data_IF_601890801195
#
_entry.id   IF_601890801195
#
_cell.length_a   1.000
_cell.length_b   1.000
_cell.length_c   1.000
_cell.angle_alpha   90.00
_cell.angle_beta   90.00
_cell.angle_gamma   90.00
#
_symmetry.space_group_name_H-M   'P 1'
#
loop_
_entity.id
_entity.type
_entity.pdbx_description
1 polymer ?
#
# COMPACT_ATOMS: atom_id res chain seq x y z
N UNK A 1 -1.37 4.49 59.28
CA UNK A 1 -2.59 4.41 57.69
C UNK A 1 -1.66 5.43 56.93
N UNK A 2 -0.47 4.49 56.12
CA UNK A 2 -0.26 5.47 55.23
C UNK A 2 -0.95 5.10 53.73
N UNK A 3 -1.76 5.98 52.91
CA UNK A 3 -2.44 5.85 51.69
C UNK A 3 -1.43 5.98 50.65
N UNK A 4 -1.09 5.14 49.62
CA UNK A 4 -0.31 5.05 48.76
C UNK A 4 -1.33 5.51 47.58
N UNK A 5 -1.05 6.76 47.06
CA UNK A 5 -1.87 7.14 45.24
C UNK A 5 -0.82 6.71 44.44
N UNK A 6 -1.83 5.34 43.40
CA UNK A 6 -1.41 4.61 42.64
C UNK A 6 -1.67 6.16 41.52
N UNK A 7 -0.43 6.67 40.94
CA UNK A 7 -0.22 7.17 39.70
C UNK A 7 -0.25 6.42 38.58
N UNK A 8 -1.90 6.72 38.14
CA UNK A 8 -2.32 6.05 36.64
C UNK A 8 -1.25 6.83 35.93
N UNK A 9 0.20 5.89 35.11
CA UNK A 9 0.47 6.87 33.58
C UNK A 9 -0.05 6.03 32.74
N UNK A 10 -1.11 6.75 32.42
CA UNK A 10 -1.27 6.98 30.99
C UNK A 10 -0.50 6.80 29.85
N UNK A 11 -0.16 5.28 29.02
CA UNK A 11 1.02 5.52 28.07
C UNK A 11 -0.50 6.00 26.89
N UNK A 12 0.22 7.31 26.14
CA UNK A 12 -0.11 8.23 25.58
C UNK A 12 0.17 6.73 23.83
N UNK A 13 -0.93 6.63 23.69
CA UNK A 13 -1.34 5.99 22.04
C UNK A 13 -0.49 6.61 21.29
N UNK A 14 0.82 7.20 20.86
CA UNK A 14 1.27 7.75 19.42
C UNK A 14 0.46 7.37 18.69
N UNK A 15 -0.33 8.57 18.24
CA UNK A 15 -1.15 8.95 17.23
C UNK A 15 -0.45 8.17 16.33
N UNK A 16 -0.30 6.83 15.29
CA UNK A 16 0.27 6.72 13.95
C UNK A 16 0.13 7.61 12.78
N UNK A 17 0.75 8.80 12.77
CA UNK A 17 0.77 9.83 11.78
C UNK A 17 1.13 8.89 10.14
N UNK A 18 0.41 9.90 9.38
CA UNK A 18 0.25 9.30 8.34
C UNK A 18 1.43 9.26 7.48
N UNK A 19 2.44 8.74 6.82
CA UNK A 19 3.66 8.56 6.45
C UNK A 19 3.66 9.46 5.01
N UNK A 20 2.79 10.31 4.47
CA UNK A 20 3.33 10.73 3.35
C UNK A 20 2.08 12.01 3.95
N UNK A 21 2.05 13.19 4.08
CA UNK A 21 1.66 14.07 4.31
C UNK A 21 0.62 14.93 3.39
N UNK A 22 1.55 15.03 2.44
CA UNK A 22 1.39 15.66 0.90
C UNK A 22 2.36 15.37 -0.42
N UNK A 23 1.77 15.46 -1.03
CA UNK A 23 2.77 15.38 -2.54
C UNK A 23 2.87 16.32 -3.43
N UNK A 24 3.97 16.64 -4.28
CA UNK A 24 3.93 17.88 -4.91
C UNK A 24 5.51 17.56 -5.94
N UNK A 25 4.96 18.45 -7.33
CA UNK A 25 5.97 17.99 -8.05
C UNK A 25 6.97 17.07 -8.32
N UNK A 26 5.96 15.76 -8.28
CA UNK A 26 7.05 13.97 -7.99
C UNK A 26 7.54 13.82 -6.93
N UNK A 27 7.63 14.84 -5.83
CA UNK A 27 7.79 14.50 -4.38
C UNK A 27 6.62 14.17 -3.16
N UNK A 28 7.14 13.70 -2.43
CA UNK A 28 6.77 13.29 -0.84
C UNK A 28 6.95 14.15 0.00
N UNK A 29 6.05 14.74 0.98
CA UNK A 29 6.55 15.84 1.68
C UNK A 29 5.97 14.97 3.60
N UNK A 30 6.41 15.05 4.34
CA UNK A 30 6.34 14.50 5.47
C UNK A 30 5.36 15.60 6.13
N UNK A 31 4.66 15.58 7.10
CA UNK A 31 3.90 16.94 8.02
C UNK A 31 4.82 18.08 8.41
N UNK A 32 6.29 17.75 8.31
CA UNK A 32 7.10 19.11 9.19
C UNK A 32 8.03 19.59 7.84
N UNK A 33 7.04 18.82 6.48
CA UNK A 33 7.22 19.73 5.12
C UNK A 33 8.65 19.48 4.58
N UNK A 34 9.33 18.90 5.27
CA UNK A 34 10.54 17.76 5.05
C UNK A 34 10.46 16.60 3.75
N UNK A 35 11.22 16.72 2.62
CA UNK A 35 11.38 15.93 1.28
C UNK A 35 11.82 14.46 2.24
N UNK A 36 10.88 13.66 1.73
CA UNK A 36 10.97 11.86 1.92
C UNK A 36 11.61 11.42 0.59
N UNK A 37 12.41 10.81 1.13
CA UNK A 37 13.75 9.64 0.01
C UNK A 37 12.44 8.57 -0.09
N UNK A 38 12.18 8.11 -1.23
CA UNK A 38 11.45 7.19 -1.49
C UNK A 38 11.86 5.66 -1.45
N UNK A 39 12.48 4.96 0.00
CA UNK A 39 13.47 4.55 -0.09
C UNK A 39 12.69 2.94 0.29
N UNK A 40 12.82 1.48 -0.77
CA UNK A 40 12.18 0.31 -0.22
C UNK A 40 11.88 0.23 1.16
N UNK A 41 12.35 0.55 2.21
CA UNK A 41 11.59 0.51 3.20
C UNK A 41 10.90 1.12 3.63
N UNK A 42 11.29 2.52 3.25
CA UNK A 42 10.09 3.57 3.65
C UNK A 42 8.83 3.10 2.78
N UNK A 43 8.67 2.68 1.25
CA UNK A 43 7.88 2.48 0.08
C UNK A 43 6.56 1.30 1.60
N UNK A 44 7.49 0.08 1.41
CA UNK A 44 6.92 -1.17 2.69
C UNK A 44 6.28 -0.37 3.68
N UNK A 45 6.49 0.53 4.67
CA UNK A 45 6.16 1.00 5.90
C UNK A 45 5.05 1.49 5.85
N UNK A 46 5.05 2.88 4.43
CA UNK A 46 4.31 3.56 3.67
C UNK A 46 2.67 2.56 3.46
N UNK A 47 2.98 1.64 2.91
CA UNK A 47 2.12 0.53 1.72
C UNK A 47 1.17 -0.07 3.05
N UNK A 48 2.05 -0.72 4.15
CA UNK A 48 1.97 -1.40 5.56
C UNK A 48 1.05 -0.26 6.25
N UNK A 49 0.93 0.67 6.40
CA UNK A 49 -0.12 1.90 7.05
C UNK A 49 -1.30 1.72 6.46
N UNK A 50 -1.08 2.11 5.00
CA UNK A 50 -2.35 2.81 4.18
C UNK A 50 -3.21 1.31 4.35
N UNK A 51 -2.62 0.10 4.02
CA UNK A 51 -3.49 -0.96 3.93
C UNK A 51 -4.42 -1.83 4.94
N UNK A 52 -3.35 -0.98 6.91
CA UNK A 52 -3.63 -1.25 7.74
C UNK A 52 -5.20 -0.22 8.24
N UNK A 53 -4.97 0.88 7.97
CA UNK A 53 -5.68 2.00 8.17
C UNK A 53 -7.02 1.50 7.26
N UNK A 54 -7.16 1.66 5.78
CA UNK A 54 -7.77 1.47 4.90
C UNK A 54 -8.66 0.15 5.31
N UNK A 55 -8.26 -1.07 5.94
CA UNK A 55 -9.27 -1.80 5.90
C UNK A 55 -9.69 -2.25 7.24
N UNK A 56 -8.94 -1.68 7.69
CA UNK A 56 -9.35 -1.03 9.45
C UNK A 56 -11.01 -0.69 9.19
N UNK A 57 -11.18 0.08 7.98
CA UNK A 57 -12.69 1.13 7.99
C UNK A 57 -13.56 0.12 7.17
N UNK A 58 -13.35 -1.58 6.40
CA UNK A 58 -14.22 -2.11 5.54
C UNK A 58 -15.60 -2.79 6.51
N UNK A 59 -16.69 -2.53 5.80
CA UNK A 59 -17.67 -3.24 6.27
C UNK A 59 -17.46 -5.03 6.31
N UNK A 60 -17.96 -5.79 7.32
CA UNK A 60 -17.66 -7.28 7.53
C UNK A 60 -17.71 -7.64 6.01
N UNK A 61 -18.48 -7.41 4.87
CA UNK A 61 -18.57 -8.12 3.47
C UNK A 61 -17.98 -7.29 2.71
N UNK A 62 -16.91 -6.38 2.74
CA UNK A 62 -16.21 -5.64 1.97
C UNK A 62 -15.03 -6.08 2.75
N UNK A 63 -14.53 -6.17 3.43
CA UNK A 63 -13.37 -7.23 4.26
C UNK A 63 -13.05 -8.92 3.39
N UNK A 64 -14.58 -9.19 3.92
CA UNK A 64 -14.53 -10.80 2.61
C UNK A 64 -13.76 -10.76 1.60
N UNK A 65 -14.43 -9.82 0.86
CA UNK A 65 -13.85 -9.34 -0.68
C UNK A 65 -12.57 -9.09 -0.69
N UNK A 66 -12.05 -8.24 0.21
CA UNK A 66 -10.66 -7.43 0.35
C UNK A 66 -9.79 -8.77 0.77
N UNK A 67 -10.02 -9.60 1.69
CA UNK A 67 -9.03 -10.92 1.84
C UNK A 67 -9.05 -11.79 1.11
N UNK A 68 -10.14 -11.73 0.05
CA UNK A 68 -10.32 -12.73 -1.39
C UNK A 68 -9.54 -12.37 -2.41
N UNK A 69 -9.24 -10.98 -2.56
CA UNK A 69 -8.38 -10.22 -3.39
C UNK A 69 -7.08 -10.25 -2.91
N UNK A 70 -6.76 -9.81 -1.47
CA UNK A 70 -5.57 -9.86 -1.10
C UNK A 70 -5.24 -11.69 -1.12
N UNK A 71 -5.61 -12.46 -1.34
CA UNK A 71 -5.53 -13.83 -1.03
C UNK A 71 -5.09 -14.31 -2.65
N UNK A 72 -5.69 -13.45 -3.18
CA UNK A 72 -5.98 -13.85 -4.96
C UNK A 72 -4.38 -13.18 -5.52
N UNK A 73 -3.59 -12.19 -4.88
CA UNK A 73 -2.83 -11.21 -5.46
C UNK A 73 -1.42 -12.03 -4.51
N UNK A 74 -1.72 -12.80 -3.13
CA UNK A 74 -0.79 -12.69 -2.50
C UNK A 74 -0.18 -14.50 -2.95
N UNK A 75 -1.00 -15.29 -3.60
CA UNK A 75 -0.97 -16.69 -4.34
C UNK A 75 0.27 -16.50 -4.84
N UNK A 76 1.51 -17.35 -4.09
CA UNK A 76 2.76 -17.24 -5.11
C UNK A 76 2.48 -18.57 -5.63
N UNK A 77 2.14 -19.46 -5.87
CA UNK A 77 2.00 -20.64 -7.01
C UNK A 77 1.46 -19.44 -8.42
N UNK A 78 1.10 -18.65 -8.67
CA UNK A 78 1.02 -18.08 -9.67
C UNK A 78 1.70 -16.67 -9.94
N UNK A 79 2.82 -16.88 -8.71
CA UNK A 79 3.89 -15.27 -9.35
C UNK A 79 4.85 -16.49 -10.22
N UNK A 80 5.29 -16.50 -11.13
CA UNK A 80 6.57 -16.52 -11.80
C UNK A 80 7.61 -16.58 -10.77
N UNK A 81 8.63 -17.45 -11.27
CA UNK A 81 9.60 -17.44 -10.69
C UNK A 81 10.78 -16.37 -11.40
N UNK A 82 10.58 -15.30 -11.08
CA UNK A 82 11.03 -13.85 -11.50
C UNK A 82 12.99 -13.92 -11.78
N UNK A 83 13.42 -14.39 -12.80
CA UNK A 83 14.61 -13.98 -12.63
C UNK A 83 15.38 -13.43 -11.69
N UNK A 84 15.81 -12.47 -11.26
CA UNK A 84 15.84 -11.49 -10.11
C UNK A 84 15.42 -12.62 -8.88
N UNK A 85 14.96 -13.75 -8.64
CA UNK A 85 15.27 -14.16 -7.12
C UNK A 85 14.57 -13.37 -6.52
N UNK A 86 14.67 -13.30 -4.73
CA UNK A 86 14.64 -12.61 -3.81
C UNK A 86 13.96 -11.35 -3.77
N UNK A 87 15.03 -10.59 -4.69
CA UNK A 87 15.01 -9.37 -4.92
C UNK A 87 13.68 -8.94 -5.62
N UNK A 88 13.52 -9.47 -7.04
CA UNK A 88 12.34 -9.41 -7.54
C UNK A 88 10.91 -9.73 -7.00
N UNK A 89 10.58 -10.99 -6.07
CA UNK A 89 9.82 -11.08 -5.28
C UNK A 89 9.58 -9.90 -3.92
N UNK A 90 10.22 -9.14 -3.65
CA UNK A 90 10.32 -7.82 -2.68
C UNK A 90 9.90 -6.68 -3.69
N UNK A 91 9.89 -6.39 -5.21
CA UNK A 91 9.65 -5.27 -5.93
C UNK A 91 8.26 -5.78 -6.42
N UNK A 92 7.43 -6.98 -6.70
CA UNK A 92 6.47 -7.70 -7.12
C UNK A 92 5.52 -7.36 -5.64
N UNK A 93 5.84 -7.33 -4.43
CA UNK A 93 4.76 -7.60 -3.19
C UNK A 93 4.76 -6.00 -2.99
N UNK A 94 5.14 -5.11 -3.29
CA UNK A 94 5.50 -3.69 -3.12
C UNK A 94 4.32 -3.43 -4.59
N UNK A 95 4.41 -3.49 -5.13
CA UNK A 95 3.44 -3.16 -7.20
C UNK A 95 2.14 -4.02 -6.21
N UNK A 96 2.12 -5.22 -5.89
CA UNK A 96 0.74 -6.07 -5.68
C UNK A 96 0.34 -4.90 -4.74
N UNK A 97 0.99 -4.26 -3.32
CA UNK A 97 0.40 -3.48 -2.06
C UNK A 97 -0.39 -2.32 -2.55
N UNK A 98 0.81 -1.81 -3.91
CA UNK A 98 -0.35 -0.56 -4.44
C UNK A 98 -1.54 -0.86 -4.66
N UNK A 99 -1.14 -1.73 -5.71
CA UNK A 99 -2.92 -2.20 -6.22
C UNK A 99 -4.02 -2.61 -5.47
N UNK A 100 -3.49 -3.09 -4.33
CA UNK A 100 -4.57 -3.17 -3.01
C UNK A 100 -4.89 -2.06 -2.92
N UNK A 101 -4.45 -1.37 -2.27
CA UNK A 101 -4.56 0.35 -1.58
C UNK A 101 -5.05 0.77 -3.03
N UNK A 102 -5.14 0.60 -4.18
CA UNK A 102 -5.82 1.08 -5.50
C UNK A 102 -7.60 0.51 -5.01
N UNK A 103 -7.45 -0.53 -4.92
CA UNK A 103 -8.77 -1.53 -4.47
C UNK A 103 -9.46 -1.01 -3.05
N UNK A 104 -8.93 -0.65 -2.03
CA UNK A 104 -9.21 -0.22 -1.11
C UNK A 104 -9.77 1.21 -0.87
N UNK A 105 -9.21 2.04 -1.99
CA UNK A 105 -9.41 3.56 -1.96
C UNK A 105 -10.93 3.60 -2.98
N UNK A 106 -11.05 2.55 -4.13
CA UNK A 106 -12.52 2.55 -5.08
C UNK A 106 -13.45 1.83 -4.03
N UNK A 107 -13.47 1.00 -2.91
CA UNK A 107 -14.57 0.68 -2.13
C UNK A 107 -14.70 1.02 -0.66
N UNK A 108 -14.00 1.75 -1.07
CA UNK A 108 -14.34 2.32 0.60
C UNK A 108 -14.70 4.52 -0.08
N UNK A 109 -15.89 4.58 0.62
CA UNK A 109 -16.35 6.12 0.35
C UNK A 109 -15.28 7.20 1.45
N UNK A 110 -14.56 7.76 0.77
CA UNK A 110 -13.50 8.63 1.34
C UNK A 110 -13.45 9.53 1.16
N UNK A 111 -13.88 10.49 2.04
CA UNK A 111 -13.53 12.58 1.76
C UNK A 111 -12.34 12.67 0.83
N UNK A 112 -11.22 11.88 1.56
CA UNK A 112 -10.04 12.45 0.60
C UNK A 112 -9.55 11.58 -0.25
N UNK A 113 -10.16 10.81 -0.95
CA UNK A 113 -9.94 9.11 -2.03
C UNK A 113 -9.34 10.14 -3.07
N UNK A 114 -9.37 11.09 -3.61
CA UNK A 114 -7.94 12.03 -4.78
C UNK A 114 -6.63 12.30 -4.24
N UNK A 115 -6.64 12.58 -3.07
CA UNK A 115 -5.17 12.67 -2.00
C UNK A 115 -4.88 11.50 -1.91
N UNK A 116 -5.09 10.45 -1.34
CA UNK A 116 -4.80 8.66 -1.25
C UNK A 116 -4.58 8.61 -2.69
N UNK A 117 -5.61 9.04 -3.69
CA UNK A 117 -4.59 8.16 -5.14
C UNK A 117 -3.71 8.94 -5.68
N UNK A 118 -3.83 10.33 -4.99
CA UNK A 118 -2.46 10.98 -5.71
C UNK A 118 -1.36 10.26 -5.14
N UNK A 119 -1.21 10.36 -3.99
CA UNK A 119 -0.01 9.27 -2.81
C UNK A 119 -0.02 8.39 -3.68
N UNK A 120 -0.97 7.03 -3.87
CA UNK A 120 -0.32 6.06 -4.34
C UNK A 120 -0.48 5.69 -6.10
N UNK A 121 -0.57 6.79 -6.28
CA UNK A 121 -0.52 7.15 -7.76
C UNK A 121 1.27 7.37 -7.87
N UNK A 122 1.56 8.24 -6.82
CA UNK A 122 3.16 8.88 -6.93
C UNK A 122 3.81 7.19 -6.74
N UNK A 123 3.87 6.85 -5.61
CA UNK A 123 3.83 5.54 -5.14
C UNK A 123 4.55 4.43 -6.66
N UNK A 124 3.33 4.15 -6.98
CA UNK A 124 3.21 3.29 -8.43
C UNK A 124 4.25 3.96 -9.13
N UNK A 125 4.64 5.31 -9.64
CA UNK A 125 5.69 5.61 -10.64
C UNK A 125 6.75 5.36 -9.89
N UNK A 126 7.47 5.45 -8.54
CA UNK A 126 8.84 5.19 -7.80
C UNK A 126 8.91 3.22 -8.45
N UNK A 127 7.70 2.91 -8.38
CA UNK A 127 7.35 1.57 -8.45
C UNK A 127 7.98 1.00 -9.85
N UNK A 128 7.30 1.45 -10.96
CA UNK A 128 8.04 1.62 -12.34
C UNK A 128 9.78 1.40 -12.71
N UNK A 129 10.56 1.50 -11.71
CA UNK A 129 11.75 1.45 -11.40
C UNK A 129 12.02 0.28 -9.96
N UNK A 130 13.48 -0.39 -10.64
CA UNK A 130 13.57 -1.26 -9.63
C UNK A 130 14.47 -0.40 -8.11
N UNK A 131 13.36 -0.70 -7.17
CA UNK A 131 14.34 -0.20 -5.34
C UNK A 131 14.85 -1.36 -5.08
N UNK A 132 15.61 -2.29 -5.46
CA UNK A 132 15.92 -3.83 -5.28
C UNK A 132 17.58 -3.77 -5.49
N UNK A 133 18.46 -4.36 -5.21
CA UNK A 133 19.78 -4.89 -6.20
C UNK A 133 19.18 -6.08 -6.77
N UNK A 134 19.94 -6.63 -8.07
CA UNK A 134 21.13 -5.42 -8.19
C UNK A 134 21.10 -4.22 -9.12
N UNK A 135 19.72 -3.86 -9.92
CA UNK A 135 19.98 -2.84 -10.53
C UNK A 135 19.10 -1.40 -9.99
N UNK A 136 19.79 -1.30 -8.85
CA UNK A 136 18.52 -0.12 -8.22
C UNK A 136 18.41 1.18 -9.39
N UNK A 137 17.30 1.29 -10.11
CA UNK A 137 16.63 2.31 -10.59
C UNK A 137 16.86 2.17 -12.12
N UNK A 138 17.14 1.02 -12.81
CA UNK A 138 16.86 0.54 -13.60
C UNK A 138 15.31 0.64 -14.06
N UNK A 139 14.49 0.39 -15.30
CA UNK A 139 13.25 0.00 -15.26
C UNK A 139 12.59 -1.70 -14.77
N UNK A 140 11.58 -1.28 -14.17
CA UNK A 140 10.96 -2.60 -13.70
C UNK A 140 10.12 -3.03 -14.90
N UNK A 141 10.02 -4.16 -15.37
CA UNK A 141 9.19 -5.05 -16.35
C UNK A 141 8.84 -5.72 -15.12
N UNK A 142 7.55 -5.25 -14.59
CA UNK A 142 6.91 -6.70 -13.88
C UNK A 142 6.45 -7.78 -14.99
N UNK A 143 6.72 -8.78 -13.94
CA UNK A 143 6.47 -10.32 -15.41
C UNK A 143 4.63 -10.08 -15.96
N UNK A 144 4.72 -10.63 -16.71
CA UNK A 144 3.46 -10.43 -17.90
C UNK A 144 2.27 -11.05 -17.12
N UNK A 145 2.07 -12.40 -16.02
CA UNK A 145 1.44 -12.87 -14.92
C UNK A 145 0.97 -11.80 -13.71
N UNK A 146 1.92 -11.26 -13.22
CA UNK A 146 1.36 -10.26 -12.26
C UNK A 146 0.84 -9.23 -12.56
N UNK A 147 1.08 -8.75 -14.75
CA UNK A 147 0.09 -7.64 -15.09
C UNK A 147 -0.90 -8.05 -15.66
N UNK A 148 -1.22 -9.83 -15.66
CA UNK A 148 -2.63 -10.12 -15.51
C UNK A 148 -3.27 -10.07 -14.66
N UNK A 149 -2.93 -10.62 -13.43
CA UNK A 149 -3.29 -10.60 -12.03
C UNK A 149 -4.26 -9.05 -11.40
N UNK A 150 -3.63 -8.17 -11.84
CA UNK A 150 -3.50 -6.80 -11.71
C UNK A 150 -4.42 -6.62 -13.11
N UNK A 151 -4.44 -6.73 -13.74
CA UNK A 151 -5.46 -6.37 -14.93
C UNK A 151 -7.20 -6.76 -14.32
N UNK A 152 -7.61 -7.57 -13.65
CA UNK A 152 -8.69 -7.88 -13.10
C UNK A 152 -9.52 -6.90 -12.04
N UNK A 153 -8.45 -5.49 -12.21
CA UNK A 153 -9.08 -4.67 -10.92
C UNK A 153 -9.91 -4.15 -11.80
N UNK A 154 -10.84 -4.20 -12.69
CA UNK A 154 -12.24 -3.32 -13.59
C UNK A 154 -13.04 -5.10 -13.02
N UNK A 155 -14.32 -3.91 -12.90
CA UNK A 155 -15.28 -5.07 -12.83
C UNK A 155 -15.97 -5.45 -13.92
N UNK A 156 -16.05 -6.59 -14.76
CA UNK A 156 -16.75 -6.78 -16.07
C UNK A 156 -17.77 -5.67 -15.90
N UNK A 157 -18.15 -5.12 -17.27
CA UNK A 157 -19.17 -4.02 -17.56
C UNK A 157 -20.60 -4.30 -17.08
N UNK A 158 -20.70 -5.51 -17.29
CA UNK A 158 -22.36 -5.90 -16.71
C UNK A 158 -22.60 -5.98 -14.92
N UNK A 159 -21.48 -6.45 -14.03
CA UNK A 159 -21.51 -6.25 -12.52
C UNK A 159 -22.07 -4.58 -12.42
N UNK A 160 -22.35 -3.79 -12.97
CA UNK A 160 -23.21 -2.31 -12.55
C UNK A 160 -24.56 -2.14 -12.81
N UNK A 161 -25.46 -2.90 -12.68
CA UNK A 161 -26.93 -2.76 -13.15
C UNK A 161 -27.50 -3.68 -11.89
N UNK A 162 -27.62 -3.01 -10.88
CA UNK A 162 -28.40 -3.36 -9.64
C UNK A 162 -28.96 -1.42 -9.48
#
# INVERSE_FOLDING_TARGET
MLSAALGWSSAAVAQVQEPIAFIGHGAMFDEAGNLIQATPAFIEKAQIYYLENLSARLQPAQKRLFDTERARYLDTSKRPRDEGGQAGNKQDTLIINAALIDWLIKEIPLADAGDLQGKNNLIKAKLRYRVFPPEIGAPYAAPKELLNLLRYQSPPPDARKN
#
